data_IF_160569052644
#
_entry.id   IF_160569052644
#
_cell.length_a   1.000
_cell.length_b   1.000
_cell.length_c   1.000
_cell.angle_alpha   90.00
_cell.angle_beta   90.00
_cell.angle_gamma   90.00
#
_symmetry.space_group_name_H-M   'P 1'
#
loop_
_entity.id
_entity.type
_entity.pdbx_description
1 polymer ?
#
# COMPACT_ATOMS: atom_id res chain seq x y z
N UNK A 1 -6.30 -3.82 7.64
CA UNK A 1 -5.20 -2.47 7.67
C UNK A 1 -5.87 -1.23 7.86
N UNK A 2 -5.20 -0.17 8.34
CA UNK A 2 -5.62 1.33 8.95
C UNK A 2 -3.94 1.79 8.34
N UNK A 3 -3.72 2.17 7.35
CA UNK A 3 -3.44 3.31 6.68
C UNK A 3 -1.50 2.56 6.08
N UNK A 4 -1.08 3.05 5.28
CA UNK A 4 0.33 2.34 5.15
C UNK A 4 0.85 3.65 4.15
N UNK A 5 1.75 4.06 5.64
CA UNK A 5 2.39 4.99 5.04
C UNK A 5 3.71 5.19 5.66
N UNK A 6 4.58 6.00 5.51
CA UNK A 6 5.59 6.47 5.55
C UNK A 6 6.21 6.92 7.38
N UNK A 7 6.91 7.06 8.05
CA UNK A 7 7.24 7.29 9.21
C UNK A 7 8.73 8.25 8.78
N UNK A 8 8.23 9.37 8.73
CA UNK A 8 9.27 10.58 8.46
C UNK A 8 10.19 10.54 9.26
N UNK A 9 10.44 9.86 10.45
CA UNK A 9 11.36 9.67 11.76
C UNK A 9 12.32 8.61 11.12
N UNK A 10 11.65 7.12 10.83
CA UNK A 10 12.56 6.19 10.55
C UNK A 10 12.90 6.45 8.81
N UNK A 11 12.59 7.51 7.66
CA UNK A 11 13.24 7.59 6.77
C UNK A 11 14.07 8.64 6.91
N UNK A 12 14.00 9.41 7.66
CA UNK A 12 15.18 9.99 7.49
C UNK A 12 16.78 9.82 8.61
N UNK A 13 16.07 8.48 9.44
CA UNK A 13 17.98 7.66 10.11
C UNK A 13 18.47 7.56 8.36
N UNK A 14 17.48 6.77 7.49
CA UNK A 14 18.61 5.68 6.39
C UNK A 14 18.66 6.70 5.28
N UNK A 15 17.61 7.13 5.14
CA UNK A 15 17.28 8.49 3.55
C UNK A 15 17.52 9.49 4.06
N UNK A 16 18.45 10.34 4.34
CA UNK A 16 18.50 12.10 4.09
C UNK A 16 19.50 12.76 2.71
N UNK A 17 18.96 13.46 2.62
CA UNK A 17 19.52 14.22 1.46
C UNK A 17 18.76 13.24 -0.10
N UNK A 18 19.65 12.58 -1.12
CA UNK A 18 19.66 12.29 -1.72
C UNK A 18 20.10 10.78 -1.59
N UNK A 19 20.08 10.32 -0.63
CA UNK A 19 19.82 8.75 -0.43
C UNK A 19 18.46 8.32 -0.27
N UNK A 20 18.26 7.16 -0.99
CA UNK A 20 16.98 6.54 -1.20
C UNK A 20 17.06 5.03 -1.20
N UNK A 21 16.22 4.29 -1.18
CA UNK A 21 15.80 2.74 -1.16
C UNK A 21 16.26 2.46 -2.93
N UNK A 22 17.03 1.60 -2.91
CA UNK A 22 17.44 1.12 -4.21
C UNK A 22 16.11 0.65 -5.08
N UNK A 23 16.50 1.61 -6.45
CA UNK A 23 15.28 1.15 -7.41
C UNK A 23 14.64 -0.86 -7.51
N UNK A 24 15.73 -1.30 -7.60
CA UNK A 24 15.87 -3.00 -8.04
C UNK A 24 15.31 -3.59 -6.61
N UNK A 25 15.57 -3.32 -5.78
CA UNK A 25 15.17 -4.29 -4.41
C UNK A 25 14.75 -3.06 -2.97
N UNK A 26 13.98 -2.09 -3.55
CA UNK A 26 13.92 -0.69 -2.13
C UNK A 26 12.67 -2.15 -1.67
N UNK A 27 11.88 -2.94 -1.31
CA UNK A 27 10.81 -3.86 -0.39
C UNK A 27 12.13 -4.32 0.15
N UNK A 28 13.52 -4.88 -0.14
CA UNK A 28 14.13 -5.60 1.11
C UNK A 28 14.97 -4.50 1.79
N UNK A 29 15.19 -3.34 1.15
CA UNK A 29 15.71 -2.51 1.76
C UNK A 29 15.03 -2.11 2.87
N UNK A 30 13.68 -1.70 2.80
CA UNK A 30 13.11 -1.29 3.59
C UNK A 30 12.87 -2.42 4.94
N UNK A 31 12.92 -3.94 4.57
CA UNK A 31 12.72 -5.16 5.24
C UNK A 31 14.39 -4.82 6.19
N UNK A 32 14.80 -5.03 5.57
CA UNK A 32 17.04 -4.88 6.15
C UNK A 32 17.09 -3.92 7.54
N UNK A 33 16.21 -2.35 6.83
CA UNK A 33 16.35 -1.49 7.70
C UNK A 33 15.20 -1.26 8.63
N UNK A 34 14.34 -2.05 8.80
CA UNK A 34 12.99 -2.66 10.26
C UNK A 34 12.39 -1.37 10.06
N UNK A 35 12.02 -0.61 8.36
CA UNK A 35 10.96 0.34 8.21
C UNK A 35 9.50 0.19 7.57
N UNK A 36 9.87 -1.40 7.14
CA UNK A 36 8.79 -2.22 7.01
C UNK A 36 8.45 -3.39 7.67
N UNK A 37 7.19 -4.06 7.87
CA UNK A 37 7.28 -5.38 8.70
C UNK A 37 7.03 -6.54 7.48
N UNK A 38 8.07 -7.52 7.84
CA UNK A 38 7.82 -8.70 7.19
C UNK A 38 6.22 -9.12 7.08
N UNK A 39 5.23 -8.94 6.70
CA UNK A 39 3.81 -9.77 6.57
C UNK A 39 3.81 -10.24 5.39
N UNK A 40 3.37 -12.02 5.45
CA UNK A 40 3.26 -12.56 4.26
C UNK A 40 2.13 -12.47 4.14
N UNK A 41 2.02 -12.74 2.41
CA UNK A 41 1.00 -12.24 1.54
C UNK A 41 0.48 -10.76 1.42
N UNK A 42 0.99 -9.54 2.15
CA UNK A 42 1.01 -8.29 2.10
C UNK A 42 0.94 -7.81 0.71
N UNK A 43 2.78 -7.96 0.54
CA UNK A 43 3.37 -7.56 -0.44
C UNK A 43 3.03 -8.51 -2.02
N UNK A 44 3.70 -7.03 -2.80
CA UNK A 44 3.47 -7.56 -4.60
C UNK A 44 4.65 -8.71 -4.97
N UNK A 45 4.18 -9.18 -6.14
CA UNK A 45 5.12 -10.16 -5.92
C UNK A 45 6.31 -9.78 -6.65
N UNK A 46 6.40 -9.04 -7.57
CA UNK A 46 7.29 -8.44 -8.58
C UNK A 46 8.38 -7.57 -8.00
N UNK A 47 7.75 -7.25 -6.41
CA UNK A 47 9.13 -6.60 -5.62
C UNK A 47 9.62 -7.82 -4.65
N UNK A 48 8.79 -9.11 -4.07
CA UNK A 48 9.34 -9.85 -3.06
C UNK A 48 9.35 -11.54 -3.54
N UNK A 49 9.35 -11.65 -4.88
CA UNK A 49 9.54 -12.65 -5.45
C UNK A 49 11.12 -13.66 -5.60
N UNK A 50 12.39 -12.64 -5.16
CA UNK A 50 13.55 -12.59 -5.44
C UNK A 50 14.34 -12.90 -4.09
N UNK A 51 13.19 -12.41 -3.04
CA UNK A 51 13.55 -12.65 -1.52
C UNK A 51 13.56 -13.91 -1.10
N UNK A 52 14.21 -14.33 0.12
CA UNK A 52 13.90 -15.23 1.14
C UNK A 52 12.50 -14.97 1.70
N UNK A 53 11.93 -14.30 1.17
CA UNK A 53 10.59 -14.26 1.97
C UNK A 53 9.43 -13.91 0.49
N UNK A 54 8.32 -15.57 0.95
CA UNK A 54 7.33 -16.03 -0.16
C UNK A 54 6.39 -15.18 -0.09
N UNK A 55 6.12 -13.71 -0.87
CA UNK A 55 5.06 -12.97 -0.80
C UNK A 55 3.55 -13.70 -1.68
N UNK A 56 3.97 -15.07 -1.98
CA UNK A 56 3.07 -15.47 -2.64
C UNK A 56 1.71 -16.23 -1.92
N UNK A 57 1.66 -16.37 -0.65
CA UNK A 57 0.78 -17.01 0.50
C UNK A 57 -0.48 -16.29 0.00
N UNK A 58 -1.61 -16.74 0.96
CA UNK A 58 -2.84 -15.88 0.64
C UNK A 58 -2.68 -14.69 2.05
N UNK A 59 -3.41 -13.56 1.40
CA UNK A 59 -3.23 -12.55 2.54
C UNK A 59 -4.05 -13.07 3.99
N UNK A 60 -4.00 -12.73 4.75
CA UNK A 60 -4.81 -12.64 5.71
C UNK A 60 -5.92 -11.10 5.99
N UNK A 61 -5.04 -9.91 5.24
CA UNK A 61 -5.24 -8.87 5.10
C UNK A 61 -6.34 -9.03 4.21
N UNK A 62 -7.95 -8.57 4.67
CA UNK A 62 -9.10 -8.02 3.58
C UNK A 62 -9.03 -7.10 2.76
N UNK A 63 -8.85 -5.72 3.47
CA UNK A 63 -8.39 -4.83 3.30
C UNK A 63 -7.82 -3.66 3.48
N UNK A 64 -7.82 -2.79 3.19
CA UNK A 64 -6.88 -1.22 3.57
C UNK A 64 -7.84 0.30 3.55
N UNK A 65 -8.02 0.33 4.81
CA UNK A 65 -8.46 1.71 5.41
C UNK A 65 -7.92 2.85 5.50
N UNK A 66 -7.98 3.91 4.50
CA UNK A 66 -6.80 5.13 3.82
C UNK A 66 -7.67 5.90 4.61
N UNK A 67 -7.37 6.74 5.85
CA UNK A 67 -7.75 7.81 6.37
C UNK A 67 -7.97 8.96 5.41
N UNK A 68 -6.79 9.39 4.92
CA UNK A 68 -6.15 10.72 3.73
C UNK A 68 -4.53 10.28 3.01
N UNK A 69 -4.89 11.29 1.93
CA UNK A 69 -3.64 10.57 1.31
C UNK A 69 -2.24 11.70 1.49
N UNK A 70 -2.27 11.71 2.58
CA UNK A 70 -0.89 11.85 3.62
C UNK A 70 0.44 11.18 3.03
N UNK A 71 1.53 11.70 2.48
CA UNK A 71 2.47 10.36 2.72
C UNK A 71 2.75 9.47 3.63
N UNK A 72 2.60 10.14 5.10
CA UNK A 72 2.55 9.82 6.23
C UNK A 72 1.83 8.44 5.97
N UNK A 73 0.57 8.40 5.73
CA UNK A 73 -0.19 7.39 5.50
C UNK A 73 -0.43 6.57 4.09
N UNK A 74 0.05 6.86 3.26
CA UNK A 74 -0.27 6.66 1.94
C UNK A 74 1.02 5.86 0.83
N UNK A 75 2.12 6.44 1.40
CA UNK A 75 3.29 6.42 1.35
C UNK A 75 3.70 5.05 -0.05
N UNK A 76 3.67 3.72 1.28
CA UNK A 76 3.51 2.74 0.87
C UNK A 76 2.86 1.67 0.20
N UNK A 77 1.61 2.15 0.05
CA UNK A 77 0.47 1.94 -0.86
C UNK A 77 1.28 0.75 -1.96
N UNK A 78 1.96 1.76 -2.65
CA UNK A 78 2.71 0.93 -4.15
C UNK A 78 3.45 -0.13 -3.42
N UNK A 79 3.58 -0.51 -2.56
CA UNK A 79 4.47 -1.93 -1.86
C UNK A 79 3.35 -2.95 -2.02
N UNK A 80 2.16 -2.91 -1.37
CA UNK A 80 1.00 -3.57 -1.30
C UNK A 80 0.52 -4.25 -2.63
N UNK A 81 -0.07 -5.34 -2.22
CA UNK A 81 -0.87 -6.21 -3.30
C UNK A 81 -1.61 -5.48 -4.35
N UNK A 82 -2.01 -5.71 -5.67
CA UNK A 82 -3.02 -5.18 -6.28
C UNK A 82 -4.19 -5.45 -6.23
N UNK A 83 -4.83 -6.74 -5.42
CA UNK A 83 -5.99 -7.30 -5.08
C UNK A 83 -6.31 -7.16 -3.91
N UNK A 84 -5.72 -6.49 -2.97
CA UNK A 84 -5.70 -6.33 -1.75
C UNK A 84 -6.78 -4.55 -2.14
N UNK A 85 -7.72 -4.23 -1.57
CA UNK A 85 -8.77 -3.58 -1.77
C UNK A 85 -8.52 -2.13 -1.05
N UNK A 86 -8.07 -1.39 -1.27
CA UNK A 86 -8.06 0.18 -0.60
C UNK A 86 -9.93 1.28 -0.90
N UNK A 87 -10.02 0.74 0.78
CA UNK A 87 -11.09 1.93 0.61
C UNK A 87 -10.55 3.69 1.10
N UNK A 88 -11.54 4.54 0.83
CA UNK A 88 -11.07 5.59 0.94
C UNK A 88 -11.94 7.00 0.62
N UNK A 89 -11.96 8.14 0.80
CA UNK A 89 -13.01 9.26 0.26
C UNK A 89 -12.71 9.14 -1.44
N UNK A 90 -13.65 10.24 -1.92
CA UNK A 90 -13.22 10.58 -3.07
C UNK A 90 -12.55 11.18 -3.26
N UNK A 91 -12.05 12.45 -2.71
CA UNK A 91 -11.29 12.78 -2.21
C UNK A 91 -10.00 12.81 -2.40
N UNK A 92 -9.67 11.52 -1.13
CA UNK A 92 -8.35 11.00 -0.98
C UNK A 92 -8.16 10.21 -2.51
N UNK A 93 -8.81 9.69 -3.38
CA UNK A 93 -8.93 9.29 -4.47
C UNK A 93 -8.36 10.19 -5.64
N UNK A 94 -9.21 10.97 -5.63
CA UNK A 94 -8.66 12.32 -6.58
C UNK A 94 -6.92 12.53 -6.90
N UNK A 95 -6.96 13.22 -5.44
CA UNK A 95 -5.66 13.28 -4.76
C UNK A 95 -4.12 12.03 -5.10
N UNK A 96 -4.27 11.08 -4.88
CA UNK A 96 -3.72 10.01 -5.41
C UNK A 96 -3.74 9.40 -6.67
N UNK A 97 -5.11 10.42 -7.30
CA UNK A 97 -4.69 9.71 -8.93
C UNK A 97 -4.02 10.81 -9.65
N UNK A 98 -4.07 12.43 -8.74
CA UNK A 98 -3.35 13.60 -9.21
C UNK A 98 -1.80 13.00 -9.21
N UNK A 99 -1.15 12.46 -7.98
CA UNK A 99 -0.34 12.29 -7.22
C UNK A 99 0.34 11.20 -8.70
N UNK A 100 -0.49 9.75 -9.27
CA UNK A 100 0.50 8.80 -10.21
C UNK A 100 -0.06 9.56 -11.60
N UNK A 101 -0.24 10.62 -11.75
CA UNK A 101 -0.45 11.55 -12.89
C UNK A 101 0.59 12.48 -12.97
N UNK A 102 0.89 13.17 -12.37
CA UNK A 102 2.10 14.48 -11.97
C UNK A 102 3.53 13.57 -11.76
N UNK A 103 3.52 12.37 -10.97
CA UNK A 103 4.32 12.24 -10.72
C UNK A 103 5.32 10.63 -11.34
N UNK A 104 6.07 10.06 -10.47
CA UNK A 104 6.42 8.38 -10.57
C UNK A 104 5.96 7.48 -9.96
N UNK A 105 4.73 7.98 -8.96
CA UNK A 105 4.06 7.26 -8.16
C UNK A 105 2.98 6.70 -8.80
N UNK A 106 2.87 5.26 -7.69
CA UNK A 106 1.49 4.10 -8.43
C UNK A 106 0.68 3.69 -7.47
N UNK A 107 -0.11 5.10 -6.82
CA UNK A 107 -0.92 4.16 -5.57
C UNK A 107 -1.86 3.43 -6.66
N UNK A 108 -2.68 4.13 -7.41
CA UNK A 108 -4.11 3.40 -7.67
C UNK A 108 -3.64 2.60 -8.63
N UNK A 109 -2.55 2.91 -9.66
CA UNK A 109 -2.17 1.89 -10.97
C UNK A 109 -0.63 1.36 -10.68
N UNK A 110 -0.76 0.12 -9.94
CA UNK A 110 0.35 -0.58 -9.99
C UNK A 110 1.12 -0.86 -11.07
N UNK A 111 2.66 -0.49 -11.57
CA UNK A 111 3.18 -1.02 -12.82
C UNK A 111 4.16 -2.33 -12.23
N UNK A 112 3.78 -3.36 -13.44
CA UNK A 112 4.38 -4.53 -13.04
C UNK A 112 6.07 -4.12 -13.33
N UNK A 113 7.38 -3.92 -12.37
CA UNK A 113 8.70 -3.26 -12.66
C UNK A 113 9.18 -4.54 -13.25
N UNK A 114 9.10 -5.72 -12.51
CA UNK A 114 9.94 -6.52 -13.11
C UNK A 114 8.94 -7.57 -13.44
N UNK A 115 9.78 -8.62 -14.63
CA UNK A 115 9.00 -9.64 -14.83
C UNK A 115 10.26 -11.25 -14.32
N UNK A 116 9.45 -12.01 -13.91
CA UNK A 116 10.49 -12.53 -12.97
C UNK A 116 10.52 -14.13 -14.04
N UNK A 117 11.49 -14.64 -14.19
CA UNK A 117 11.44 -15.78 -15.01
C UNK A 117 12.52 -17.24 -14.22
N UNK A 118 12.56 -18.37 -14.66
CA UNK A 118 13.52 -19.37 -13.92
C UNK A 118 14.42 -19.23 -15.14
N UNK A 119 15.44 -19.07 -15.16
CA UNK A 119 16.97 -18.93 -15.60
C UNK A 119 17.06 -20.28 -16.21
N UNK A 120 17.97 -20.31 -17.07
CA UNK A 120 18.82 -21.71 -17.24
C UNK A 120 19.70 -22.29 -16.22
N UNK A 121 19.83 -22.22 -15.11
CA UNK A 121 20.51 -22.45 -13.98
C UNK A 121 19.02 -23.18 -13.10
N UNK A 122 18.35 -22.65 -13.55
CA UNK A 122 16.91 -23.41 -12.37
C UNK A 122 16.95 -22.19 -11.38
N UNK A 123 17.83 -21.05 -11.67
CA UNK A 123 16.62 -20.26 -10.41
C UNK A 123 16.49 -18.87 -10.88
N UNK A 124 16.03 -18.13 -9.99
CA UNK A 124 14.66 -17.64 -10.34
C UNK A 124 15.79 -16.12 -10.54
N UNK A 125 15.18 -15.67 -12.05
CA UNK A 125 16.02 -14.15 -12.08
C UNK A 125 15.06 -13.04 -12.61
N UNK A 126 15.08 -12.17 -12.85
CA UNK A 126 14.41 -10.63 -12.58
C UNK A 126 14.70 -9.92 -14.07
N UNK A 127 14.07 -9.97 -14.93
CA UNK A 127 14.23 -8.40 -16.08
C UNK A 127 13.42 -7.72 -15.83
N UNK A 128 13.92 -6.60 -16.49
CA UNK A 128 13.11 -5.62 -16.51
C UNK A 128 11.73 -6.07 -18.28
N UNK A 129 10.43 -5.74 -17.66
CA UNK A 129 9.78 -6.28 -18.79
C UNK A 129 9.16 -5.13 -18.75
N UNK A 130 8.44 -5.33 -20.18
CA UNK A 130 6.79 -4.42 -20.20
C UNK A 130 6.12 -3.60 -19.15
N UNK A 131 6.19 -2.51 -18.78
CA UNK A 131 5.04 -2.31 -17.37
C UNK A 131 3.91 -2.32 -17.81
N UNK A 132 3.15 -3.68 -17.51
CA UNK A 132 2.02 -3.67 -17.47
C UNK A 132 1.19 -2.49 -16.40
N UNK A 133 0.24 -1.92 -16.72
CA UNK A 133 -0.42 -1.55 -15.61
C UNK A 133 -1.35 -2.31 -14.82
N UNK A 134 -1.55 -2.30 -14.27
CA UNK A 134 -2.46 -3.12 -13.11
C UNK A 134 -3.36 -2.25 -12.39
N UNK A 135 -4.38 -1.87 -12.71
CA UNK A 135 -5.36 -1.55 -11.60
C UNK A 135 -5.46 -1.99 -10.28
N UNK A 136 -5.70 -0.64 -9.37
CA UNK A 136 -5.90 -1.48 -7.78
C UNK A 136 -7.33 -1.51 -8.07
N UNK A 137 -7.80 -2.14 -6.86
CA UNK A 137 -9.46 -2.33 -6.55
C UNK A 137 -9.06 -1.26 -5.00
N UNK A 138 -10.12 0.18 -5.72
CA UNK A 138 -10.34 1.33 -4.61
C UNK A 138 -11.95 1.43 -4.84
N UNK A 139 -12.42 0.94 -3.27
CA UNK A 139 -13.90 1.32 -3.26
C UNK A 139 -13.82 2.19 -2.48
N UNK A 140 -14.62 3.62 -2.43
CA UNK A 140 -15.25 4.83 -1.98
C UNK A 140 -16.59 4.47 -1.10
N UNK A 141 -16.20 4.73 -0.07
CA UNK A 141 -17.21 5.31 1.16
C UNK A 141 -17.86 6.40 1.19
N UNK A 142 -19.01 6.52 1.53
CA UNK A 142 -19.58 7.69 1.89
C UNK A 142 -19.74 8.22 3.41
N UNK A 143 -19.00 9.96 3.33
CA UNK A 143 -18.70 10.02 4.59
C UNK A 143 -20.00 10.41 5.35
N UNK A 144 -19.91 10.00 6.84
CA UNK A 144 -20.86 9.47 7.44
C UNK A 144 -21.92 8.46 7.12
N UNK A 145 -21.74 7.88 6.18
CA UNK A 145 -22.48 6.44 5.77
C UNK A 145 -21.70 4.88 6.33
N UNK A 146 -21.98 4.28 7.47
CA UNK A 146 -21.50 2.65 7.60
C UNK A 146 -21.33 1.91 6.05
N UNK A 147 -20.29 1.03 6.32
CA UNK A 147 -20.33 0.08 5.24
C UNK A 147 -19.41 -1.34 5.90
N UNK A 148 -19.79 -2.10 4.98
CA UNK A 148 -19.05 -3.81 6.14
C UNK A 148 -18.01 -3.86 5.16
N UNK A 149 -16.49 -4.28 6.12
CA UNK A 149 -15.96 -5.33 5.37
C UNK A 149 -15.74 -6.51 5.91
N UNK A 150 -15.91 -7.93 5.45
CA UNK A 150 -16.04 -8.99 6.15
C UNK A 150 -17.45 -8.79 6.95
N UNK A 151 -17.04 -9.01 8.31
CA UNK A 151 -17.72 -8.95 9.58
C UNK A 151 -17.99 -7.94 10.32
N UNK A 152 -16.76 -6.52 9.78
CA UNK A 152 -16.43 -5.76 10.53
C UNK A 152 -17.51 -4.61 9.89
N UNK A 153 -18.26 -4.11 10.76
CA UNK A 153 -18.90 -2.50 10.14
C UNK A 153 -17.93 -1.10 10.57
N UNK A 154 -17.77 -0.50 9.44
CA UNK A 154 -16.59 0.81 9.61
C UNK A 154 -17.57 2.10 9.36
N UNK A 155 -17.78 2.85 10.41
CA UNK A 155 -18.39 4.02 10.41
C UNK A 155 -16.90 4.98 9.80
N UNK A 156 -17.20 5.68 9.10
CA UNK A 156 -16.39 6.60 8.72
C UNK A 156 -16.74 8.25 9.08
N UNK A 157 -15.73 8.63 9.92
CA UNK A 157 -15.95 10.13 10.56
C UNK A 157 -15.54 11.78 9.70
N UNK A 158 -15.82 12.47 9.14
CA UNK A 158 -15.56 13.24 8.88
C UNK A 158 -14.30 14.35 9.81
N UNK A 159 -13.28 14.58 9.66
CA UNK A 159 -12.28 15.26 10.43
C UNK A 159 -12.06 16.31 9.79
N UNK A 160 -11.40 17.25 10.71
CA UNK A 160 -10.78 18.60 10.06
C UNK A 160 -9.50 18.50 9.89
N UNK A 161 -8.73 18.47 8.87
CA UNK A 161 -7.23 18.47 8.62
C UNK A 161 -6.58 19.34 7.28
N UNK A 162 -5.64 19.49 7.75
CA UNK A 162 -4.88 20.34 6.48
C UNK A 162 -4.89 20.08 4.55
N UNK A 163 -5.67 18.49 4.29
CA UNK A 163 -5.83 18.18 3.24
C UNK A 163 -7.22 17.77 3.24
N UNK A 164 -8.08 17.54 2.22
CA UNK A 164 -9.75 17.35 1.55
C UNK A 164 -9.72 16.07 2.13
N UNK A 165 -11.60 15.65 2.42
CA UNK A 165 -11.62 14.15 2.70
C UNK A 165 -10.90 12.73 3.96
N UNK A 166 -10.67 13.86 4.52
CA UNK A 166 -10.02 13.54 5.84
C UNK A 166 -11.28 12.45 6.63
N UNK A 167 -11.11 11.38 7.36
CA UNK A 167 -11.96 10.73 8.11
C UNK A 167 -11.10 9.94 8.97
N UNK A 168 -11.36 10.13 10.42
CA UNK A 168 -11.39 8.68 11.01
C UNK A 168 -12.15 7.79 11.21
N UNK A 169 -11.90 6.52 11.64
CA UNK A 169 -12.74 5.29 11.62
C UNK A 169 -12.99 4.83 13.04
N UNK A 170 -14.63 4.35 12.94
CA UNK A 170 -14.75 3.02 14.18
C UNK A 170 -15.36 2.09 13.44
N UNK A 171 -14.51 1.25 14.19
CA UNK A 171 -14.50 -0.27 13.94
C UNK A 171 -15.67 -1.03 15.10
N UNK A 172 -16.37 -1.54 14.39
CA UNK A 172 -17.42 -2.54 14.96
C UNK A 172 -17.47 -4.02 15.04
N UNK A 173 -16.81 -5.05 15.75
CA UNK A 173 -16.73 -5.96 15.83
C UNK A 173 -17.64 -7.29 16.56
N UNK A 174 -17.83 -8.30 16.35
CA UNK A 174 -18.75 -8.87 17.66
C UNK A 174 -18.41 -8.91 18.95
N UNK A 175 -17.43 -8.46 19.05
CA UNK A 175 -16.51 -8.63 20.55
C UNK A 175 -16.51 -7.00 21.08
N UNK A 176 -16.28 -5.75 20.34
CA UNK A 176 -15.72 -4.61 20.59
C UNK A 176 -16.13 -3.47 19.47
N UNK A 177 -16.22 -2.32 19.97
CA UNK A 177 -15.44 -1.12 19.59
C UNK A 177 -14.14 -0.25 19.60
N UNK A 178 -13.82 0.06 18.33
CA UNK A 178 -12.55 0.43 18.36
C UNK A 178 -12.54 1.93 17.35
N UNK A 179 -12.46 2.60 17.94
CA UNK A 179 -12.15 4.46 17.32
C UNK A 179 -10.68 4.73 17.71
#
# INVERSE_FOLDING_TARGET
FMDFGMSFTQEGQFFSQFLGARTSNSLNDMFELGILPKIKGLYRRDYAKHMDFDGTEDTEIDAVLLTHAHVDHCAYLPYLREDIPIYCSEESKLILQNFDETSSSQYLTAKQRFQIYENKKGTMSKATGDKVAIPRRVEIFESGKEFSIDSINVEPLPVDHSIPGVHAFILHTSDSTIG
#
